data_IF_569285796061
#
_entry.id   IF_569285796061
#
_cell.length_a   1.000
_cell.length_b   1.000
_cell.length_c   1.000
_cell.angle_alpha   90.00
_cell.angle_beta   90.00
_cell.angle_gamma   90.00
#
_symmetry.space_group_name_H-M   'P 1'
#
loop_
_entity.id
_entity.type
_entity.pdbx_description
1 polymer ?
#
# COMPACT_ATOMS: atom_id res chain seq x y z
N UNK A 1 23.85 -2.29 -22.64
CA UNK A 1 22.77 -2.99 -22.44
C UNK A 1 21.95 -3.86 -23.26
N UNK A 2 22.35 -3.44 -24.87
CA UNK A 2 21.33 -4.29 -25.69
C UNK A 2 22.32 -5.21 -25.98
N UNK A 3 23.31 -5.49 -26.11
CA UNK A 3 24.17 -6.61 -26.56
C UNK A 3 24.08 -7.82 -25.62
N UNK A 4 23.49 -7.45 -24.72
CA UNK A 4 23.10 -8.46 -23.64
C UNK A 4 21.81 -9.26 -23.49
N UNK A 5 21.04 -8.46 -24.57
CA UNK A 5 19.48 -9.03 -24.68
C UNK A 5 19.40 -9.83 -26.40
N UNK A 6 20.61 -9.17 -26.82
CA UNK A 6 21.09 -10.04 -28.37
C UNK A 6 21.32 -10.94 -28.27
N UNK A 7 22.79 -11.48 -27.13
CA UNK A 7 23.01 -12.12 -27.24
C UNK A 7 22.16 -13.30 -26.85
N UNK A 8 21.28 -13.11 -25.80
CA UNK A 8 20.44 -14.21 -24.89
C UNK A 8 19.41 -14.69 -26.28
N UNK A 9 18.66 -13.75 -27.01
CA UNK A 9 17.60 -14.05 -27.94
C UNK A 9 18.14 -15.02 -29.15
N UNK A 10 19.45 -14.70 -29.58
CA UNK A 10 20.39 -15.37 -29.84
C UNK A 10 20.26 -17.17 -29.47
N UNK A 11 21.26 -17.14 -28.67
CA UNK A 11 20.83 -18.29 -27.32
C UNK A 11 19.58 -19.30 -27.71
N UNK A 12 18.49 -18.49 -27.21
CA UNK A 12 16.95 -19.36 -27.14
C UNK A 12 17.38 -19.67 -28.80
N UNK A 13 17.01 -18.89 -29.49
CA UNK A 13 16.34 -19.19 -30.90
C UNK A 13 17.82 -20.11 -31.27
N UNK A 14 18.63 -20.65 -30.96
CA UNK A 14 19.75 -22.08 -31.56
C UNK A 14 18.88 -23.40 -30.49
N UNK A 15 18.71 -23.13 -29.33
CA UNK A 15 18.46 -24.04 -28.69
C UNK A 15 17.23 -24.60 -29.31
N UNK A 16 16.27 -23.66 -29.34
CA UNK A 16 14.31 -24.23 -29.89
C UNK A 16 15.24 -24.79 -31.10
N UNK A 17 15.49 -24.36 -32.03
CA UNK A 17 16.26 -25.02 -33.69
C UNK A 17 16.70 -26.67 -33.08
N UNK A 18 17.31 -26.72 -32.19
CA UNK A 18 18.31 -27.78 -32.06
C UNK A 18 17.63 -28.93 -31.41
N UNK A 19 16.22 -28.46 -30.78
CA UNK A 19 15.18 -29.12 -29.77
C UNK A 19 14.04 -29.86 -31.08
N UNK A 20 13.84 -28.92 -32.42
CA UNK A 20 13.05 -29.21 -32.93
C UNK A 20 13.82 -30.10 -34.33
N UNK A 21 14.90 -31.15 -34.63
CA UNK A 21 14.91 -32.18 -35.59
C UNK A 21 14.67 -32.06 -36.61
N UNK A 22 15.19 -31.74 -37.43
CA UNK A 22 14.11 -31.84 -38.96
C UNK A 22 13.86 -33.39 -39.37
N UNK A 23 12.63 -33.13 -39.46
CA UNK A 23 12.03 -34.28 -40.35
C UNK A 23 10.48 -35.01 -39.56
N UNK A 24 9.51 -34.50 -41.04
CA UNK A 24 8.10 -35.01 -40.20
C UNK A 24 7.15 -35.45 -40.04
N UNK A 25 5.83 -34.84 -39.88
CA UNK A 25 4.91 -34.83 -38.75
C UNK A 25 4.35 -34.28 -37.94
N UNK A 26 4.25 -33.30 -37.59
CA UNK A 26 3.82 -32.19 -36.76
C UNK A 26 1.95 -32.05 -36.95
N UNK A 27 1.12 -32.89 -36.65
CA UNK A 27 -0.30 -32.58 -36.24
C UNK A 27 -0.14 -31.44 -35.20
N UNK A 28 -0.92 -30.11 -35.44
CA UNK A 28 -1.33 -28.87 -34.57
C UNK A 28 -2.62 -29.85 -33.32
N UNK A 29 -2.29 -30.68 -33.31
CA UNK A 29 -3.81 -31.45 -32.24
C UNK A 29 -2.62 -31.64 -31.01
N UNK A 30 -1.58 -32.29 -30.99
CA UNK A 30 -0.50 -32.78 -30.38
C UNK A 30 -0.49 -31.69 -28.62
N UNK A 31 -0.50 -30.69 -29.06
CA UNK A 31 -0.38 -29.50 -28.47
C UNK A 31 -1.18 -28.81 -27.73
N UNK A 32 -2.41 -29.96 -27.28
CA UNK A 32 -3.94 -29.39 -26.86
C UNK A 32 -3.03 -29.87 -24.92
N UNK A 33 -2.82 -29.31 -24.27
CA UNK A 33 -2.27 -29.82 -23.14
C UNK A 33 -3.29 -29.37 -22.15
N UNK A 34 -3.91 -30.33 -21.51
CA UNK A 34 -5.10 -30.72 -21.06
C UNK A 34 -4.76 -29.04 -19.81
N UNK A 35 -5.88 -28.28 -19.57
CA UNK A 35 -5.98 -27.30 -18.55
C UNK A 35 -5.33 -27.79 -17.09
N UNK A 36 -4.30 -27.36 -16.43
CA UNK A 36 -4.09 -28.04 -15.55
C UNK A 36 -4.65 -26.77 -14.32
N UNK A 37 -5.80 -27.38 -13.74
CA UNK A 37 -6.31 -26.33 -12.87
C UNK A 37 -5.58 -26.39 -11.40
N UNK A 38 -4.52 -25.32 -11.57
CA UNK A 38 -3.74 -24.67 -10.80
C UNK A 38 -4.47 -23.68 -10.31
N UNK A 39 -4.99 -23.40 -9.53
CA UNK A 39 -5.31 -22.06 -8.88
C UNK A 39 -4.43 -20.60 -8.95
N UNK A 40 -3.16 -20.85 -8.93
CA UNK A 40 -2.13 -20.34 -8.52
C UNK A 40 -1.86 -19.94 -9.88
N UNK A 41 -1.99 -20.08 -11.17
CA UNK A 41 -1.61 -19.30 -12.51
C UNK A 41 -2.78 -18.40 -13.03
N UNK A 42 -3.94 -18.54 -12.31
CA UNK A 42 -4.83 -17.55 -12.97
C UNK A 42 -4.60 -16.31 -13.72
N UNK A 43 -4.21 -15.27 -12.59
CA UNK A 43 -3.42 -13.66 -12.93
C UNK A 43 -2.73 -14.10 -14.19
N UNK A 44 -1.70 -15.03 -14.09
CA UNK A 44 -0.72 -15.08 -15.59
C UNK A 44 -1.56 -15.55 -16.99
N UNK A 45 -2.63 -16.43 -16.81
CA UNK A 45 -3.71 -16.86 -18.12
C UNK A 45 -4.20 -15.68 -18.52
N UNK A 46 -4.94 -14.66 -17.16
CA UNK A 46 -5.87 -13.61 -17.73
C UNK A 46 -4.80 -12.56 -17.93
N UNK A 47 -3.44 -12.19 -17.66
CA UNK A 47 -2.59 -11.22 -17.71
C UNK A 47 -2.17 -11.44 -19.36
N UNK A 48 -2.17 -13.10 -19.97
CA UNK A 48 -1.95 -13.22 -21.29
C UNK A 48 -2.75 -13.07 -22.41
N UNK A 49 -4.48 -13.73 -21.53
CA UNK A 49 -5.58 -13.08 -22.36
C UNK A 49 -5.86 -11.85 -22.52
N UNK A 50 -5.53 -11.20 -21.75
CA UNK A 50 -5.17 -9.61 -21.72
C UNK A 50 -5.07 -8.98 -22.43
N UNK A 51 -3.63 -9.70 -22.97
CA UNK A 51 -2.36 -9.48 -23.77
C UNK A 51 -3.18 -9.55 -25.21
N UNK A 52 -3.30 -10.58 -25.22
CA UNK A 52 -4.20 -11.19 -26.70
C UNK A 52 -5.15 -10.25 -27.21
N UNK A 53 -6.25 -10.07 -26.41
CA UNK A 53 -7.39 -8.93 -26.18
C UNK A 53 -6.92 -7.87 -26.81
N UNK A 54 -5.44 -6.89 -26.74
CA UNK A 54 -5.28 -5.97 -26.53
C UNK A 54 -4.36 -5.84 -27.70
N UNK A 55 -4.16 -6.67 -28.68
CA UNK A 55 -3.39 -6.88 -29.57
C UNK A 55 -4.72 -7.18 -30.81
N UNK A 56 -5.94 -7.91 -30.30
CA UNK A 56 -6.76 -8.02 -31.45
C UNK A 56 -7.69 -6.72 -31.42
N UNK A 57 -8.01 -6.05 -32.53
CA UNK A 57 -8.65 -4.62 -31.66
C UNK A 57 -10.00 -4.39 -31.77
N UNK A 58 -10.34 -5.98 -30.49
CA UNK A 58 -11.75 -5.93 -30.11
C UNK A 58 -11.78 -5.08 -29.09
N UNK A 59 -11.31 -4.19 -28.57
CA UNK A 59 -11.53 -3.37 -27.40
C UNK A 59 -12.18 -2.14 -28.41
N UNK A 60 -11.77 -1.79 -29.79
CA UNK A 60 -12.70 -1.31 -30.44
C UNK A 60 -14.24 -1.23 -30.50
N UNK A 61 -14.85 -2.62 -30.67
CA UNK A 61 -16.27 -2.93 -30.77
C UNK A 61 -16.77 -3.22 -29.55
N UNK A 62 -16.72 -2.67 -28.25
CA UNK A 62 -17.56 -2.62 -27.44
C UNK A 62 -19.03 -1.96 -27.90
N UNK A 63 -19.98 -2.84 -27.69
CA UNK A 63 -21.21 -2.28 -27.78
C UNK A 63 -21.74 -1.06 -27.33
N UNK A 64 -22.32 -0.10 -28.02
CA UNK A 64 -22.36 1.05 -27.26
C UNK A 64 -23.39 1.21 -26.12
N UNK A 65 -24.08 0.44 -26.06
CA UNK A 65 -25.21 -0.13 -24.62
C UNK A 65 -24.40 -0.44 -23.38
N UNK A 66 -22.89 -1.32 -23.93
CA UNK A 66 -22.45 -2.04 -22.61
C UNK A 66 -21.69 -1.02 -22.42
N UNK A 67 -20.95 0.01 -22.99
CA UNK A 67 -20.08 0.99 -22.87
C UNK A 67 -21.22 2.35 -21.89
N UNK A 68 -22.41 2.50 -22.39
CA UNK A 68 -23.02 3.40 -21.61
C UNK A 68 -23.10 2.78 -20.23
N UNK A 69 -23.64 1.55 -20.08
CA UNK A 69 -23.83 1.03 -18.81
C UNK A 69 -22.38 0.59 -18.10
N UNK A 70 -21.33 0.69 -18.60
CA UNK A 70 -19.87 0.58 -17.86
C UNK A 70 -19.84 2.21 -17.57
N UNK A 71 -20.23 3.22 -18.68
CA UNK A 71 -19.52 4.84 -18.19
C UNK A 71 -20.94 5.16 -16.99
N UNK A 72 -22.17 4.57 -17.07
CA UNK A 72 -23.37 4.74 -16.35
C UNK A 72 -23.15 4.29 -14.46
N UNK A 73 -22.76 3.24 -14.76
CA UNK A 73 -22.02 2.15 -13.46
C UNK A 73 -20.66 2.79 -12.73
N UNK A 74 -19.64 3.52 -13.75
CA UNK A 74 -18.77 3.80 -13.17
C UNK A 74 -19.44 5.14 -12.63
N UNK A 75 -20.15 6.09 -13.16
CA UNK A 75 -20.61 7.19 -12.37
C UNK A 75 -22.00 7.48 -11.40
N UNK A 76 -22.30 5.97 -11.27
CA UNK A 76 -22.86 5.39 -9.59
C UNK A 76 -22.32 5.29 -9.08
N UNK A 77 -20.88 4.59 -9.13
CA UNK A 77 -19.90 4.20 -8.34
C UNK A 77 -19.01 5.00 -7.94
N UNK A 78 -18.97 6.68 -8.50
CA UNK A 78 -18.00 7.52 -8.41
C UNK A 78 -19.15 8.38 -7.98
N UNK A 79 -20.25 8.38 -7.18
CA UNK A 79 -21.07 9.28 -6.24
C UNK A 79 -20.65 9.88 -5.48
N UNK A 80 -21.49 10.15 -4.03
CA UNK A 80 -20.52 11.11 -3.07
C UNK A 80 -20.55 9.84 -2.13
N UNK A 81 -20.28 8.70 -1.88
CA UNK A 81 -19.98 7.80 -0.81
C UNK A 81 -18.72 6.92 -1.64
N UNK A 82 -17.98 6.96 -2.96
CA UNK A 82 -16.99 7.07 -3.07
C UNK A 82 -15.83 7.92 -2.36
N UNK A 83 -16.43 9.05 -2.73
CA UNK A 83 -15.72 10.61 -2.31
C UNK A 83 -15.51 10.65 -0.73
N UNK A 84 -16.54 9.89 0.14
CA UNK A 84 -16.47 10.02 1.75
C UNK A 84 -15.80 8.56 1.85
N UNK A 85 -15.27 7.47 1.26
CA UNK A 85 -14.48 6.68 1.59
C UNK A 85 -13.09 7.06 1.14
N UNK A 86 -12.95 7.58 0.05
CA UNK A 86 -11.38 7.72 -0.15
C UNK A 86 -11.12 9.22 1.08
N UNK A 87 -12.09 10.07 1.65
CA UNK A 87 -11.67 10.75 2.05
C UNK A 87 -11.42 9.97 3.59
N UNK A 88 -12.33 9.48 4.08
CA UNK A 88 -11.55 8.36 5.41
C UNK A 88 -10.40 7.64 5.20
N UNK A 89 -9.88 6.78 3.87
CA UNK A 89 -9.08 6.76 3.93
C UNK A 89 -7.61 7.38 3.53
N UNK A 90 -8.03 8.47 3.03
CA UNK A 90 -7.08 9.43 3.00
C UNK A 90 -6.72 10.30 4.46
N UNK A 91 -7.56 10.40 5.40
CA UNK A 91 -7.78 10.63 6.69
C UNK A 91 -6.46 9.75 7.53
N UNK A 92 -6.96 9.01 7.36
CA UNK A 92 -5.88 7.40 8.00
C UNK A 92 -4.67 7.54 7.36
N UNK A 93 -4.47 7.82 5.91
CA UNK A 93 -3.28 7.76 5.77
C UNK A 93 -2.18 9.06 6.06
N UNK A 94 -3.13 10.15 6.26
CA UNK A 94 -2.65 11.07 6.86
C UNK A 94 -2.16 11.40 8.15
N UNK A 95 -3.19 10.36 9.02
CA UNK A 95 -2.83 10.16 10.41
C UNK A 95 -1.66 9.27 10.71
N UNK A 96 -1.54 8.09 9.75
CA UNK A 96 -0.85 7.10 9.88
C UNK A 96 0.95 8.30 9.71
N UNK A 97 1.00 9.09 8.59
CA UNK A 97 2.37 9.61 8.34
C UNK A 97 2.76 11.35 9.43
N UNK A 98 1.38 11.67 9.60
CA UNK A 98 1.40 12.64 10.57
C UNK A 98 2.70 12.26 12.00
N UNK A 99 1.72 11.09 12.24
CA UNK A 99 2.74 10.56 13.76
C UNK A 99 4.37 10.12 13.36
N UNK A 100 4.39 9.64 12.30
CA UNK A 100 6.02 9.50 11.76
C UNK A 100 6.72 10.90 11.89
N UNK A 101 6.04 12.07 11.54
CA UNK A 101 6.36 13.69 11.20
C UNK A 101 6.77 14.21 12.66
N UNK A 102 5.53 14.21 13.72
CA UNK A 102 5.40 14.91 15.14
C UNK A 102 6.40 13.77 15.92
N UNK A 103 6.75 12.50 15.58
CA UNK A 103 7.38 12.16 17.03
C UNK A 103 8.93 12.31 16.78
N UNK A 104 9.75 12.54 15.21
CA UNK A 104 10.75 13.18 14.75
C UNK A 104 11.01 14.28 15.90
N UNK A 105 10.30 15.70 15.61
CA UNK A 105 10.11 16.62 16.19
C UNK A 105 10.34 16.84 17.97
N UNK A 106 9.22 15.87 18.54
CA UNK A 106 8.97 15.62 19.87
C UNK A 106 10.02 14.75 20.70
N UNK A 107 11.10 13.80 19.73
CA UNK A 107 11.69 12.87 20.31
C UNK A 107 12.92 13.39 21.15
N UNK A 108 13.53 14.71 21.40
CA UNK A 108 14.44 15.43 21.99
C UNK A 108 13.60 15.79 23.50
N UNK A 109 12.41 16.55 23.33
CA UNK A 109 11.84 16.73 24.59
C UNK A 109 11.60 15.11 25.01
N UNK A 110 10.47 14.18 24.56
CA UNK A 110 10.59 12.73 25.42
C UNK A 110 11.35 12.50 25.98
N UNK A 111 13.28 12.47 25.08
CA UNK A 111 14.52 12.13 25.16
C UNK A 111 14.52 12.78 26.84
N UNK A 112 14.69 13.81 27.01
CA UNK A 112 14.97 15.03 27.75
C UNK A 112 13.88 15.26 29.12
N UNK A 113 12.57 14.36 29.01
CA UNK A 113 11.84 14.37 30.07
C UNK A 113 11.73 12.46 30.37
N UNK A 114 12.19 11.80 30.00
CA UNK A 114 12.46 10.22 30.00
C UNK A 114 13.66 10.17 30.54
N UNK A 115 14.86 11.18 30.64
CA UNK A 115 16.19 10.71 31.17
C UNK A 115 17.02 9.56 30.70
N UNK A 116 16.47 9.41 29.51
CA UNK A 116 17.50 7.57 28.85
C UNK A 116 17.47 8.16 27.28
N UNK A 117 18.85 9.23 26.88
CA UNK A 117 18.86 9.57 25.58
C UNK A 117 19.66 8.33 24.93
N UNK A 118 19.97 7.30 25.92
CA UNK A 118 20.54 5.83 25.35
C UNK A 118 19.51 5.27 24.55
N UNK A 119 17.98 5.25 25.04
CA UNK A 119 17.07 4.24 24.31
C UNK A 119 16.33 5.35 23.47
N UNK A 120 16.30 6.17 22.89
CA UNK A 120 15.56 7.23 22.35
C UNK A 120 15.43 6.60 21.00
N UNK A 121 16.52 6.62 20.37
CA UNK A 121 16.53 6.01 18.97
C UNK A 121 16.11 4.73 18.64
N UNK A 122 15.77 4.23 19.81
CA UNK A 122 14.76 2.82 19.95
C UNK A 122 13.09 3.39 19.71
N UNK A 123 13.08 4.21 20.13
CA UNK A 123 11.59 4.67 19.53
C UNK A 123 11.18 4.95 18.42
N UNK A 124 11.90 5.31 17.38
CA UNK A 124 12.19 5.35 16.30
C UNK A 124 12.13 4.18 15.52
N UNK A 125 13.58 2.97 15.86
CA UNK A 125 14.02 2.07 15.46
C UNK A 125 12.53 0.83 15.45
N UNK A 126 11.91 1.17 16.69
CA UNK A 126 10.90 -0.22 17.38
C UNK A 126 9.60 0.01 16.34
N UNK A 127 8.93 1.13 15.91
CA UNK A 127 8.17 1.71 15.08
C UNK A 127 8.06 1.25 13.76
N UNK A 128 9.69 1.92 13.26
CA UNK A 128 9.86 1.62 11.39
C UNK A 128 10.21 0.11 11.73
N UNK A 129 10.94 -0.47 12.44
CA UNK A 129 10.46 -2.48 12.55
C UNK A 129 9.28 -3.17 12.15
N UNK A 130 8.22 -2.81 12.83
CA UNK A 130 6.96 -3.25 13.06
C UNK A 130 6.72 -2.35 11.98
N UNK A 131 6.53 -0.99 11.03
CA UNK A 131 5.96 -0.96 10.57
C UNK A 131 6.18 -1.50 9.48
N UNK A 132 7.42 -1.72 9.03
CA UNK A 132 7.81 -2.28 7.69
C UNK A 132 7.74 -3.67 7.56
N UNK A 133 7.80 -4.47 9.11
CA UNK A 133 7.14 -5.84 8.64
C UNK A 133 6.04 -6.35 8.76
N UNK A 134 5.54 -5.51 9.15
CA UNK A 134 3.82 -5.62 9.35
C UNK A 134 3.09 -5.37 7.60
N UNK A 135 3.50 -4.01 7.26
CA UNK A 135 3.18 -3.79 5.77
C UNK A 135 2.89 -5.04 5.30
N UNK A 136 3.34 -5.72 5.15
CA UNK A 136 3.33 -7.25 3.91
C UNK A 136 1.96 -8.12 4.51
N UNK A 137 2.26 -8.11 5.78
CA UNK A 137 0.86 -8.73 6.92
C UNK A 137 -0.30 -8.36 6.51
N UNK A 138 -0.40 -6.96 6.59
CA UNK A 138 -1.90 -6.20 6.51
C UNK A 138 -2.37 -6.45 5.21
N UNK A 139 -1.29 -6.05 3.92
CA UNK A 139 -1.96 -6.59 2.68
C UNK A 139 -2.35 -7.88 2.84
N UNK A 140 -2.08 -8.69 3.27
CA UNK A 140 -2.67 -10.12 3.21
C UNK A 140 -3.99 -10.43 4.34
N UNK A 141 -3.86 -9.84 4.94
CA UNK A 141 -4.74 -10.01 6.23
C UNK A 141 -6.08 -9.05 5.58
N UNK A 142 -6.11 -8.12 4.69
CA UNK A 142 -7.08 -7.48 4.21
C UNK A 142 -7.74 -7.75 2.90
N UNK A 143 -7.25 -9.13 2.15
CA UNK A 143 -7.74 -9.75 1.37
C UNK A 143 -8.59 -10.77 2.04
N UNK A 144 -8.37 -11.46 3.53
CA UNK A 144 -9.28 -12.38 3.67
C UNK A 144 -10.10 -11.61 4.83
N UNK A 145 -10.11 -10.59 5.52
CA UNK A 145 -11.26 -9.69 6.27
C UNK A 145 -11.65 -9.27 5.45
N UNK A 146 -11.37 -8.67 4.29
CA UNK A 146 -12.48 -7.83 3.20
C UNK A 146 -11.85 -6.28 3.95
N UNK A 147 -11.89 -5.51 2.91
CA UNK A 147 -11.59 -4.49 2.99
C UNK A 147 -11.48 -3.23 4.16
N UNK A 148 -12.88 -3.05 4.24
CA UNK A 148 -13.54 -2.38 5.85
C UNK A 148 -13.25 -2.39 6.94
N UNK A 149 -13.05 -4.09 7.48
CA UNK A 149 -12.71 -4.95 8.32
C UNK A 149 -11.39 -4.45 8.65
N UNK A 150 -10.56 -4.60 7.87
CA UNK A 150 -9.19 -4.31 8.35
C UNK A 150 -8.80 -3.00 8.31
N UNK A 151 -9.05 -2.12 7.79
CA UNK A 151 -9.47 -0.37 8.13
C UNK A 151 -9.49 -0.03 9.74
N UNK A 152 -10.96 -0.69 9.87
CA UNK A 152 -11.29 -0.29 11.24
C UNK A 152 -10.43 -0.69 12.57
N UNK A 153 -10.17 -1.70 12.82
CA UNK A 153 -9.08 -2.85 13.47
C UNK A 153 -8.04 -2.20 13.11
N UNK A 154 -7.53 -1.48 12.31
CA UNK A 154 -6.08 -0.65 11.94
C UNK A 154 -5.98 0.68 12.37
N UNK A 155 -7.13 1.31 12.51
CA UNK A 155 -7.51 2.48 12.78
C UNK A 155 -7.58 2.17 14.49
N UNK A 156 -8.27 1.37 15.32
CA UNK A 156 -8.12 0.79 16.23
C UNK A 156 -7.20 0.88 17.12
N UNK A 157 -6.50 -0.31 16.87
CA UNK A 157 -5.29 -0.58 16.95
C UNK A 157 -4.59 0.56 17.37
N UNK A 158 -4.28 1.46 16.15
CA UNK A 158 -3.79 2.57 15.97
C UNK A 158 -3.99 3.83 17.14
N UNK A 159 -5.32 4.01 17.66
CA UNK A 159 -5.52 5.20 18.23
C UNK A 159 -5.21 4.39 19.94
N UNK A 160 -5.35 3.07 20.10
CA UNK A 160 -5.61 2.70 21.41
C UNK A 160 -3.77 2.93 21.90
N UNK A 161 -3.20 2.50 21.08
CA UNK A 161 -1.66 2.51 21.41
C UNK A 161 -0.73 3.84 21.05
N UNK A 162 -2.09 4.79 20.70
CA UNK A 162 -1.10 6.10 20.88
C UNK A 162 -1.42 6.71 22.24
N UNK A 163 -2.70 6.41 22.49
CA UNK A 163 -2.95 6.73 24.16
C UNK A 163 -2.34 6.10 25.21
N UNK A 164 -1.79 4.85 24.61
CA UNK A 164 -1.38 4.07 25.44
C UNK A 164 0.49 4.59 25.65
N UNK A 165 0.99 5.61 24.91
CA UNK A 165 2.21 5.89 24.64
C UNK A 165 2.01 7.11 25.10
N UNK A 166 0.75 8.18 25.49
CA UNK A 166 0.68 8.79 25.74
C UNK A 166 0.55 8.76 27.44
N UNK A 167 0.35 7.83 27.49
CA UNK A 167 0.81 7.57 29.20
C UNK A 167 1.73 6.69 29.83
N UNK A 168 2.56 7.02 28.73
CA UNK A 168 3.42 6.37 29.25
C UNK A 168 4.88 7.11 30.49
N UNK A 169 4.93 6.22 31.04
CA UNK A 169 5.91 6.59 32.72
C UNK A 169 7.62 6.31 32.48
N UNK A 170 7.89 5.74 31.25
CA UNK A 170 9.08 5.24 31.13
C UNK A 170 9.66 4.86 29.90
N UNK A 171 10.33 4.55 29.02
CA UNK A 171 11.33 5.31 28.01
C UNK A 171 10.82 3.35 27.40
N UNK A 172 11.27 2.48 28.21
CA UNK A 172 10.75 1.01 27.96
C UNK A 172 9.08 0.93 27.79
N UNK A 173 8.25 1.60 28.19
CA UNK A 173 7.08 1.31 28.29
C UNK A 173 6.56 2.01 26.93
N UNK A 174 7.54 3.15 26.62
CA UNK A 174 6.83 4.10 25.56
C UNK A 174 7.26 3.08 23.83
N UNK A 175 8.39 2.38 24.14
CA UNK A 175 9.19 1.72 23.00
C UNK A 175 8.40 0.51 22.92
N UNK A 176 8.05 -0.25 23.68
CA UNK A 176 7.11 -1.20 23.49
C UNK A 176 5.83 -0.85 22.62
N UNK A 177 4.98 0.32 23.87
CA UNK A 177 3.41 0.63 23.03
C UNK A 177 3.88 1.27 21.57
N UNK A 178 5.00 1.37 20.99
CA UNK A 178 5.17 2.13 20.00
C UNK A 178 5.75 1.27 19.16
N UNK A 179 5.79 0.15 19.41
CA UNK A 179 6.01 -1.09 18.22
C UNK A 179 4.46 -1.70 18.19
N UNK A 180 3.80 -1.74 19.11
CA UNK A 180 2.32 -2.26 18.82
C UNK A 180 1.77 -0.59 17.88
N UNK A 181 1.81 0.12 17.89
CA UNK A 181 1.37 1.04 17.20
C UNK A 181 1.85 1.47 15.64
N UNK A 182 3.00 0.81 15.51
CA UNK A 182 3.56 0.93 14.05
C UNK A 182 2.88 -0.59 13.28
N UNK A 183 2.44 -1.38 14.17
CA UNK A 183 1.47 -2.28 13.63
C UNK A 183 -0.06 -1.47 13.00
N UNK A 184 -0.45 -0.63 13.74
CA UNK A 184 -1.42 -0.41 13.39
C UNK A 184 -1.42 0.75 12.40
N UNK A 185 -0.34 1.52 12.43
CA UNK A 185 -0.03 2.85 11.82
C UNK A 185 0.47 2.28 9.91
N UNK A 186 1.35 0.84 9.52
CA UNK A 186 1.23 0.19 8.83
C UNK A 186 -0.10 -0.58 8.11
N UNK A 187 -0.37 -1.03 8.59
CA UNK A 187 -2.04 -0.83 8.20
C UNK A 187 -2.94 0.00 8.04
N UNK A 188 -2.60 1.19 8.43
CA UNK A 188 -3.18 2.29 7.89
C UNK A 188 -2.66 3.08 6.24
N UNK A 189 -1.58 2.88 6.46
CA UNK A 189 -1.02 3.39 5.29
C UNK A 189 -1.09 1.91 4.11
N UNK A 190 -0.90 0.57 4.31
CA UNK A 190 -0.80 -0.01 3.27
C UNK A 190 -2.78 -0.05 3.28
N UNK A 191 -3.47 -0.11 3.74
CA UNK A 191 -4.79 -0.23 2.97
C UNK A 191 -4.89 0.87 2.30
N UNK A 192 -4.57 2.57 2.80
CA UNK A 192 -4.80 3.89 1.88
C UNK A 192 -4.34 3.42 0.67
N UNK A 193 -3.49 2.93 0.86
CA UNK A 193 -2.43 2.91 -0.38
C UNK A 193 -3.37 1.83 -1.84
N UNK A 194 -3.34 0.76 -1.17
CA UNK A 194 -4.34 -0.20 -1.73
C UNK A 194 -5.56 -0.45 -2.24
N UNK A 195 -6.08 0.91 -1.46
CA UNK A 195 -7.91 0.83 -1.94
C UNK A 195 -8.13 1.66 -2.69
N UNK A 196 -6.89 3.03 -2.88
CA UNK A 196 -6.92 4.33 -3.31
C UNK A 196 -6.16 3.45 -4.82
N UNK A 197 -5.55 2.76 -5.26
CA UNK A 197 -4.69 2.13 -6.20
C UNK A 197 -6.13 1.49 -6.79
N UNK A 198 -6.84 0.64 -6.10
CA UNK A 198 -7.92 -0.14 -6.55
C UNK A 198 -9.23 0.15 -6.99
N UNK A 199 -9.55 1.51 -6.41
CA UNK A 199 -11.07 2.45 -7.60
C UNK A 199 -10.76 3.27 -8.25
N UNK A 200 -8.90 3.61 -8.61
CA UNK A 200 -8.72 4.42 -9.79
C UNK A 200 -8.56 3.73 -10.91
N UNK A 201 -8.83 4.52 -11.76
CA UNK A 201 -9.19 3.88 -13.15
C UNK A 201 -7.40 4.09 -13.52
N UNK A 202 -6.69 3.48 -14.43
CA UNK A 202 -5.45 4.04 -15.11
C UNK A 202 -5.46 5.27 -15.45
N UNK A 203 -6.54 6.49 -16.15
CA UNK A 203 -5.92 7.37 -16.61
C UNK A 203 -6.22 8.60 -15.62
N UNK A 204 -6.18 8.20 -13.89
CA UNK A 204 -6.61 9.47 -13.00
C UNK A 204 -5.27 8.91 -12.21
N UNK A 205 -3.88 7.28 -12.24
CA UNK A 205 -3.64 6.89 -11.60
C UNK A 205 -2.24 8.06 -10.58
N UNK A 206 -2.15 9.03 -11.77
CA UNK A 206 -0.97 10.20 -11.62
C UNK A 206 -1.60 11.21 -10.65
N UNK A 207 -3.20 11.25 -11.01
CA UNK A 207 -3.53 12.43 -9.64
C UNK A 207 -3.85 11.58 -8.46
N UNK A 208 -4.28 10.67 -8.34
CA UNK A 208 -4.50 9.74 -7.05
C UNK A 208 -3.04 9.47 -6.46
N UNK A 209 -1.96 9.71 -6.64
CA UNK A 209 -0.50 9.35 -6.67
C UNK A 209 -0.25 11.01 -6.08
N UNK A 210 -0.52 12.02 -6.87
CA UNK A 210 -0.62 13.38 -6.47
C UNK A 210 -1.08 13.21 -5.23
N UNK A 211 -2.47 13.20 -4.82
CA UNK A 211 -3.10 13.09 -3.98
C UNK A 211 -2.60 12.71 -2.97
N UNK A 212 -2.08 11.37 -2.57
CA UNK A 212 -1.24 11.18 -2.18
C UNK A 212 0.10 11.55 -1.78
N UNK A 213 0.53 12.25 -2.72
CA UNK A 213 1.59 13.29 -2.37
C UNK A 213 1.28 14.48 -1.64
N UNK A 214 0.44 15.34 -1.84
CA UNK A 214 -0.22 16.39 -1.05
C UNK A 214 -0.42 15.83 0.32
N UNK A 215 -1.38 14.41 0.71
CA UNK A 215 -1.11 14.18 2.18
C UNK A 215 0.27 14.46 3.00
N UNK A 216 1.22 13.37 2.41
CA UNK A 216 2.15 13.43 2.65
C UNK A 216 3.15 14.95 2.59
N UNK A 217 2.63 15.68 1.79
CA UNK A 217 3.28 17.50 2.08
C UNK A 217 2.95 18.29 3.40
N UNK A 218 1.23 18.11 3.44
CA UNK A 218 0.65 18.65 4.50
C UNK A 218 0.64 17.95 5.72
N UNK A 219 0.64 16.71 5.82
CA UNK A 219 1.56 15.80 7.14
C UNK A 219 3.21 16.51 7.82
N UNK A 220 3.95 16.79 6.81
CA UNK A 220 5.24 17.11 6.78
C UNK A 220 5.08 18.57 7.15
N UNK A 221 4.56 19.44 6.94
CA UNK A 221 4.19 20.97 7.14
C UNK A 221 3.40 20.76 8.64
N UNK A 222 2.60 19.96 8.68
CA UNK A 222 1.41 20.12 10.03
C UNK A 222 2.52 19.59 11.10
N UNK A 223 3.16 18.37 10.72
CA UNK A 223 3.95 17.59 12.02
C UNK A 223 4.63 18.09 13.08
N UNK A 224 5.98 18.68 12.37
CA UNK A 224 7.26 19.65 12.66
C UNK A 224 6.22 20.95 13.64
N UNK A 225 5.17 21.26 13.39
CA UNK A 225 4.23 22.34 13.87
C UNK A 225 3.33 22.26 14.69
N UNK A 226 3.13 21.29 15.04
CA UNK A 226 1.99 20.66 16.02
C UNK A 226 3.24 20.07 16.73
N UNK A 227 4.13 19.39 16.57
CA UNK A 227 5.18 18.91 17.81
C UNK A 227 6.15 19.88 18.31
N UNK A 228 5.98 21.20 17.66
CA UNK A 228 6.99 21.96 18.05
C UNK A 228 6.32 22.96 19.19
N UNK A 229 5.04 23.20 18.60
CA UNK A 229 3.60 24.27 19.51
C UNK A 229 2.88 23.90 20.70
N UNK A 230 3.18 22.13 20.96
CA UNK A 230 2.70 21.27 22.15
C UNK A 230 3.36 21.09 22.79
N UNK A 231 5.43 21.20 22.58
CA UNK A 231 6.72 21.26 23.16
C UNK A 231 7.22 22.23 23.78
N UNK A 232 6.60 23.02 23.28
CA UNK A 232 6.86 24.87 23.84
C UNK A 232 5.86 25.17 24.81
N UNK A 233 4.55 24.69 24.77
CA UNK A 233 3.27 25.22 24.99
C UNK A 233 2.92 24.14 26.06
N UNK A 234 3.27 23.06 26.15
CA UNK A 234 2.89 21.66 26.93
C UNK A 234 3.53 20.67 26.94
N UNK A 235 3.05 19.68 27.61
CA UNK A 235 3.92 17.88 27.90
C UNK A 235 3.79 17.40 26.82
N UNK A 236 5.01 16.47 26.03
CA UNK A 236 5.12 16.01 24.88
C UNK A 236 3.77 14.97 25.05
N UNK A 237 3.21 14.20 25.85
CA UNK A 237 1.85 13.48 25.68
C UNK A 237 0.81 14.24 25.08
N UNK A 238 0.48 15.51 25.19
CA UNK A 238 -0.20 15.81 24.32
C UNK A 238 -0.57 15.77 22.36
N UNK A 239 0.60 15.40 21.86
CA UNK A 239 1.08 14.99 20.72
C UNK A 239 0.64 13.25 20.29
N UNK A 240 0.33 12.61 21.47
CA UNK A 240 -0.32 11.55 21.57
C UNK A 240 -1.59 11.05 21.71
N UNK A 241 -2.66 12.16 22.27
CA UNK A 241 -3.53 12.24 22.65
C UNK A 241 -4.56 12.67 21.23
N UNK A 242 -3.90 13.85 20.82
CA UNK A 242 -4.33 14.28 19.06
C UNK A 242 -4.56 13.58 18.22
N UNK A 243 -3.52 12.26 18.29
CA UNK A 243 -3.86 11.53 16.69
C UNK A 243 -5.19 10.39 16.92
#
# INVERSE_FOLDING_TARGET
>A
MDQILEDSVVVWSRELDNRLGTGDDFHLEDFYVEPVSDSRYGSQVEILSSFTELHDGSVRKQDPEKREIQLATLDLQYGWRLWLNVGCLAFGLFLSSLETTIIATSLVSIASDLGSFNKSNWVVTSYLLTYTGFLIIFARISDLFGRKGTVIVSLTVFTLFSLACGVSQTMEQLIVFRAFQGMGGAGLYSMAVSVITEITPLKYIGISSGLMGSIFAMSSLLGPNLGGAITQHSTWRWVFYLK
#
